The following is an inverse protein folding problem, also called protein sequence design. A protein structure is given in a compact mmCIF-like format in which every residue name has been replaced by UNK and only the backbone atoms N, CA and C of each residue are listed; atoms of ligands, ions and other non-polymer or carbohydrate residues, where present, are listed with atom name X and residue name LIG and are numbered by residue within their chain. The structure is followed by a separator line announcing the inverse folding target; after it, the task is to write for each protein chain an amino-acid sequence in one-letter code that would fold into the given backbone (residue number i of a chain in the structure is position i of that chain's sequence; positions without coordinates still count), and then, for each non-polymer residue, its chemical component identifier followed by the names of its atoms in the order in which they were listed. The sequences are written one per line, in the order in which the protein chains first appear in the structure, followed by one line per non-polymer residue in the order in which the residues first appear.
data_IF_654047523771
#
_entry.id   IF_654047523771
#
_cell.length_a   1.000
_cell.length_b   1.000
_cell.length_c   1.000
_cell.angle_alpha   90.00
_cell.angle_beta   90.00
_cell.angle_gamma   90.00
#
_symmetry.space_group_name_H-M   'P 1'
#
loop_
_entity.id
_entity.type
_entity.pdbx_description
1 polymer ?
#
# COMPACT_ATOMS: atom_id res chain seq x y z
N UNK A 1 1.95 -5.34 -19.26
CA UNK A 1 2.35 -5.99 -18.11
C UNK A 1 0.42 -6.37 -17.80
N UNK A 2 0.05 -7.45 -17.37
CA UNK A 2 -0.99 -7.08 -16.68
C UNK A 2 -1.21 -7.61 -15.23
N UNK A 3 -1.47 -6.56 -14.58
CA UNK A 3 -1.43 -6.77 -13.06
C UNK A 3 -2.37 -7.00 -12.25
N UNK A 4 -1.89 -7.64 -10.99
CA UNK A 4 -3.39 -8.20 -10.31
C UNK A 4 -4.54 -6.74 -9.79
N UNK A 5 -5.58 -7.36 -9.54
CA UNK A 5 -6.61 -6.28 -9.77
C UNK A 5 -6.76 -5.98 -8.46
N UNK A 6 -6.32 -6.27 -7.31
CA UNK A 6 -6.38 -6.04 -5.32
C UNK A 6 -7.51 -6.12 -5.25
N UNK A 7 -8.40 -7.46 -5.40
CA UNK A 7 -9.84 -7.25 -5.36
C UNK A 7 -10.37 -7.80 -4.25
N UNK A 8 -11.58 -6.96 -3.89
CA UNK A 8 -11.91 -7.49 -2.39
C UNK A 8 -13.39 -7.80 -2.70
N UNK A 9 -14.36 -8.74 -2.71
CA UNK A 9 -15.64 -8.97 -3.08
C UNK A 9 -16.12 -8.74 -3.91
N UNK A 10 -16.27 -7.21 -4.46
CA UNK A 10 -17.03 -7.14 -6.05
C UNK A 10 -16.08 -5.51 -6.19
N UNK A 11 -14.94 -5.14 -5.11
CA UNK A 11 -14.25 -4.20 -5.64
C UNK A 11 -13.12 -4.41 -6.20
N UNK A 12 -12.10 -3.69 -6.86
CA UNK A 12 -10.91 -3.98 -7.37
C UNK A 12 -10.35 -2.57 -7.21
N UNK A 13 -8.48 -2.59 -7.33
CA UNK A 13 -7.90 -1.63 -6.59
C UNK A 13 -7.86 -1.31 -5.34
N UNK A 14 -7.89 -2.12 -4.43
CA UNK A 14 -8.50 -1.99 -3.26
C UNK A 14 -6.72 -1.63 -2.76
N UNK A 15 -6.75 -0.73 -1.64
CA UNK A 15 -5.71 -0.18 -0.59
C UNK A 15 -6.09 0.46 0.13
N UNK A 16 -5.11 0.38 1.26
CA UNK A 16 -5.51 1.62 2.32
C UNK A 16 -4.21 3.00 2.76
N UNK A 17 -3.97 3.28 2.87
CA UNK A 17 -2.87 4.79 2.88
C UNK A 17 -2.91 4.97 4.11
N UNK A 18 -1.68 5.22 4.79
CA UNK A 18 -1.72 5.49 6.65
C UNK A 18 -1.82 7.13 5.92
N UNK A 19 -2.11 7.86 7.18
CA UNK A 19 -1.77 9.78 7.58
C UNK A 19 -0.12 9.77 7.02
N UNK A 20 -0.01 10.78 6.44
CA UNK A 20 1.97 11.22 5.97
C UNK A 20 2.27 10.92 7.32
N UNK A 21 3.42 10.19 7.51
CA UNK A 21 4.86 10.14 8.86
C UNK A 21 6.03 10.77 7.57
N UNK A 22 6.50 9.89 8.74
CA UNK A 22 8.01 10.07 8.29
C UNK A 22 8.89 8.94 8.27
N UNK A 23 9.85 8.93 7.00
CA UNK A 23 10.93 7.69 6.99
C UNK A 23 12.58 8.90 7.67
N UNK A 24 13.23 7.73 7.95
CA UNK A 24 14.89 8.05 7.36
C UNK A 24 15.51 6.86 7.42
N UNK A 25 16.74 7.28 6.93
CA UNK A 25 17.53 6.56 6.32
C UNK A 25 18.85 7.19 6.45
N UNK A 26 20.13 6.54 6.79
CA UNK A 26 21.58 6.74 6.84
C UNK A 26 22.12 5.91 5.45
N UNK A 27 22.56 6.77 3.94
CA UNK A 27 22.86 6.08 3.78
C UNK A 27 24.60 5.69 2.95
N UNK A 28 24.93 4.56 2.83
CA UNK A 28 26.01 4.28 2.86
C UNK A 28 26.99 4.92 1.12
N UNK A 29 28.69 4.90 2.00
CA UNK A 29 29.51 5.30 0.84
C UNK A 29 29.02 3.97 0.04
N UNK A 30 28.57 4.22 -1.85
CA UNK A 30 28.44 2.87 -2.77
C UNK A 30 26.52 3.40 -3.13
N UNK A 31 26.01 3.66 -2.19
CA UNK A 31 24.31 4.15 -2.42
C UNK A 31 24.27 5.51 -3.56
N UNK A 32 23.18 4.84 -4.22
CA UNK A 32 22.79 5.70 -5.30
C UNK A 32 22.82 7.37 -5.63
N UNK A 33 22.25 7.65 -3.93
CA UNK A 33 22.10 9.12 -3.46
C UNK A 33 23.62 9.86 -3.72
N UNK A 34 24.86 9.09 -3.36
CA UNK A 34 26.25 9.66 -3.88
C UNK A 34 26.18 9.73 -4.77
N UNK A 35 25.26 9.46 -5.81
CA UNK A 35 25.58 9.91 -7.61
C UNK A 35 24.52 10.79 -8.32
N UNK A 36 23.50 10.80 -7.62
CA UNK A 36 22.64 11.70 -8.17
C UNK A 36 21.93 12.99 -7.18
N UNK A 37 22.66 13.05 -5.89
CA UNK A 37 22.72 14.42 -5.17
C UNK A 37 24.20 14.67 -4.94
N UNK A 38 24.33 16.04 -5.57
CA UNK A 38 25.53 17.02 -5.11
C UNK A 38 26.00 17.03 -3.86
N UNK A 39 27.37 16.97 -3.35
CA UNK A 39 27.49 17.73 -2.09
C UNK A 39 27.49 16.77 -1.24
N UNK A 40 26.49 15.44 -1.23
CA UNK A 40 26.52 14.71 -0.46
C UNK A 40 27.41 14.20 0.08
N UNK A 41 27.00 13.56 1.85
CA UNK A 41 27.75 13.28 2.63
C UNK A 41 26.98 11.68 2.99
N UNK A 42 27.77 10.70 2.85
CA UNK A 42 27.43 9.07 3.97
C UNK A 42 26.96 9.51 5.02
N UNK A 43 26.08 8.53 5.26
CA UNK A 43 26.45 8.61 7.24
C UNK A 43 25.81 9.19 8.01
N UNK A 44 25.42 10.68 7.07
CA UNK A 44 24.27 11.62 7.84
C UNK A 44 22.63 11.14 7.67
N UNK A 45 21.50 11.90 9.05
CA UNK A 45 20.75 10.94 8.77
C UNK A 45 19.83 11.92 7.60
N UNK A 46 18.95 11.16 6.65
CA UNK A 46 17.75 11.74 6.29
C UNK A 46 16.50 11.49 6.76
N UNK A 47 15.85 12.52 6.36
CA UNK A 47 14.05 11.82 7.04
C UNK A 47 13.51 12.58 5.71
N UNK A 48 12.59 12.35 5.05
CA UNK A 48 11.20 12.43 4.12
C UNK A 48 9.80 11.72 4.47
N UNK A 49 9.14 12.61 4.23
CA UNK A 49 7.41 12.56 3.88
C UNK A 49 7.75 11.19 3.68
N UNK A 50 6.50 10.04 4.24
CA UNK A 50 6.33 9.42 3.74
C UNK A 50 4.56 8.54 4.33
N UNK A 51 4.23 7.77 3.13
CA UNK A 51 2.95 7.19 3.90
C UNK A 51 3.35 5.41 3.64
N UNK A 52 2.63 4.55 4.56
CA UNK A 52 2.21 3.20 4.50
C UNK A 52 1.50 2.90 3.60
N UNK A 53 1.37 2.13 2.36
CA UNK A 53 0.56 2.00 1.26
C UNK A 53 0.56 0.06 1.84
N UNK A 54 -0.61 0.20 2.14
CA UNK A 54 -1.50 -1.59 2.52
C UNK A 54 -2.11 -1.82 1.29
N UNK A 55 -1.87 -3.29 0.44
CA UNK A 55 -2.42 -3.89 -0.50
C UNK A 55 -2.61 -5.15 0.19
N UNK A 56 -4.22 -6.12 0.12
CA UNK A 56 -3.98 -7.68 0.50
C UNK A 56 -4.31 -8.13 -1.08
N UNK A 57 -3.51 -9.38 -0.86
CA UNK A 57 -4.12 -10.63 -1.83
C UNK A 57 -4.46 -11.72 -1.01
N UNK A 58 -4.90 -12.62 -1.97
CA UNK A 58 -4.97 -14.25 -1.50
C UNK A 58 -3.26 -14.78 -1.11
N UNK A 59 -3.57 -15.70 -0.20
CA UNK A 59 -2.17 -16.52 0.26
C UNK A 59 -1.92 -17.34 -0.94
N UNK A 60 -1.68 -16.76 -2.25
CA UNK A 60 -1.28 -17.52 -3.42
C UNK A 60 0.55 -16.77 -3.93
N UNK A 61 1.56 -17.88 -3.50
CA UNK A 61 2.85 -17.48 -4.20
C UNK A 61 3.07 -17.11 -5.62
N UNK A 62 2.59 -17.26 -6.39
CA UNK A 62 2.36 -16.98 -7.77
C UNK A 62 1.98 -15.49 -8.10
N UNK A 63 0.82 -15.23 -7.09
CA UNK A 63 0.40 -13.83 -7.57
C UNK A 63 1.46 -12.88 -6.63
N UNK A 64 1.61 -12.85 -5.49
CA UNK A 64 2.67 -12.50 -4.70
C UNK A 64 3.64 -12.10 -5.48
N UNK A 65 4.72 -12.57 -6.46
CA UNK A 65 5.98 -13.21 -7.06
C UNK A 65 5.40 -11.46 -7.96
N UNK A 66 4.04 -11.74 -9.14
CA UNK A 66 3.94 -10.57 -9.66
C UNK A 66 3.24 -9.67 -9.13
N UNK A 67 2.46 -9.61 -8.00
CA UNK A 67 2.55 -8.26 -7.11
C UNK A 67 3.78 -7.45 -6.88
N UNK A 68 4.46 -8.38 -6.41
CA UNK A 68 6.50 -7.54 -6.09
C UNK A 68 7.02 -7.45 -7.26
N UNK A 69 7.17 -7.84 -8.38
CA UNK A 69 7.86 -7.24 -9.28
C UNK A 69 6.78 -6.02 -10.01
N UNK A 70 5.81 -5.85 -9.91
CA UNK A 70 5.05 -4.70 -10.21
C UNK A 70 5.12 -3.49 -9.59
N UNK A 71 5.02 -3.55 -7.93
CA UNK A 71 6.13 -3.24 -7.10
C UNK A 71 7.26 -2.25 -7.23
N UNK A 72 8.05 -3.03 -7.19
CA UNK A 72 9.40 -3.05 -7.44
C UNK A 72 9.78 -2.07 -9.00
N UNK A 73 9.01 -2.73 -10.00
CA UNK A 73 8.69 -1.62 -11.43
C UNK A 73 8.57 -0.62 -11.65
N UNK A 74 7.57 -0.24 -10.02
CA UNK A 74 7.05 1.09 -10.14
C UNK A 74 7.21 1.96 -8.67
N UNK A 75 8.16 1.42 -7.64
CA UNK A 75 8.92 2.05 -6.99
C UNK A 75 9.96 2.98 -7.55
N UNK A 76 10.41 4.29 -6.89
CA UNK A 76 11.04 5.28 -7.44
C UNK A 76 12.44 5.23 -6.48
N UNK A 77 12.69 4.47 -5.18
CA UNK A 77 13.83 4.34 -4.43
C UNK A 77 14.80 3.02 -4.90
N UNK A 78 15.72 2.95 -4.72
CA UNK A 78 16.75 1.79 -5.31
C UNK A 78 16.44 0.42 -4.28
N UNK A 79 16.14 0.72 -2.79
CA UNK A 79 15.73 -0.37 -2.09
C UNK A 79 14.37 0.06 -1.14
N UNK A 80 13.23 -0.21 -1.90
CA UNK A 80 12.13 -0.46 -1.62
C UNK A 80 12.10 -0.97 -0.12
N UNK A 81 11.54 -0.37 1.15
CA UNK A 81 11.49 -0.95 1.94
C UNK A 81 9.61 -1.86 2.18
N UNK A 82 10.14 -3.22 1.80
CA UNK A 82 8.24 -3.86 1.58
C UNK A 82 8.30 -4.99 2.91
N UNK A 83 7.17 -4.94 3.20
CA UNK A 83 6.91 -5.75 4.32
C UNK A 83 5.80 -7.28 3.94
N UNK A 84 6.41 -7.78 3.61
CA UNK A 84 4.71 -9.21 3.77
C UNK A 84 4.72 -9.61 5.03
N UNK A 85 3.21 -9.38 5.10
CA UNK A 85 2.70 -10.45 6.61
C UNK A 85 1.03 -10.75 6.31
N UNK A 86 1.42 -12.45 6.63
CA UNK A 86 0.17 -13.15 6.88
C UNK A 86 -0.77 -12.77 7.61
N UNK A 87 -1.61 -12.46 7.21
CA UNK A 87 -3.08 -12.10 7.76
C UNK A 87 -4.02 -12.53 7.51
N UNK A 88 -5.27 -12.31 8.67
CA UNK A 88 -6.73 -13.05 8.48
C UNK A 88 -8.03 -12.18 8.40
N UNK A 89 -8.22 -11.37 6.96
CA UNK A 89 -9.50 -10.58 6.92
C UNK A 89 -10.43 -11.29 6.43
N UNK A 90 -11.68 -10.50 7.33
CA UNK A 90 -13.06 -11.08 6.78
C UNK A 90 -13.76 -10.61 5.53
N UNK A 91 -13.93 -11.71 4.96
CA UNK A 91 -14.67 -11.40 3.44
C UNK A 91 -16.47 -11.08 3.78
N UNK A 92 -16.40 -9.83 3.65
CA UNK A 92 -17.81 -9.26 3.49
C UNK A 92 -18.68 -10.48 2.50
N UNK A 93 -20.29 -10.99 3.30
CA UNK A 93 -20.87 -11.82 2.58
C UNK A 93 -21.91 -10.99 2.54
N UNK A 94 -21.86 -10.12 1.19
CA UNK A 94 -22.50 -9.01 0.61
C UNK A 94 -23.97 -9.43 0.31
N UNK A 95 -25.32 -9.26 1.04
CA UNK A 95 -26.58 -9.33 0.76
C UNK A 95 -26.82 -7.94 0.72
N UNK A 96 -27.29 -7.76 -0.94
CA UNK A 96 -28.32 -6.11 -0.40
C UNK A 96 -29.34 -6.04 -0.60
N UNK A 97 -30.10 -7.35 -0.13
CA UNK A 97 -31.19 -7.27 0.51
C UNK A 97 -31.37 -7.27 2.20
N UNK A 98 -30.03 -7.30 2.92
CA UNK A 98 -29.91 -7.43 4.09
C UNK A 98 -30.95 -5.90 4.83
N UNK A 99 -31.44 -5.95 5.62
CA UNK A 99 -32.35 -5.13 6.69
C UNK A 99 -31.58 -5.17 7.53
N UNK A 100 -30.19 -5.53 8.13
CA UNK A 100 -29.62 -5.26 9.32
C UNK A 100 -29.35 -3.52 9.50
N UNK A 101 -29.58 -3.02 9.97
CA UNK A 101 -29.96 -1.39 10.58
C UNK A 101 -28.94 -1.01 10.26
N UNK A 102 -27.94 -1.45 10.78
CA UNK A 102 -26.17 -1.00 10.90
C UNK A 102 -25.59 -0.47 8.82
N UNK A 103 -26.45 -0.94 8.22
CA UNK A 103 -25.73 -0.79 6.79
C UNK A 103 -26.21 0.69 6.44
N UNK A 104 -24.80 1.10 5.65
CA UNK A 104 -24.98 2.61 5.26
C UNK A 104 -26.33 3.49 4.46
N UNK A 105 -26.79 2.23 4.23
CA UNK A 105 -27.75 2.61 3.24
C UNK A 105 -29.28 2.09 3.83
N UNK A 106 -29.49 1.44 5.02
CA UNK A 106 -30.53 1.25 6.22
C UNK A 106 -30.36 2.53 7.53
N UNK A 107 -29.50 2.92 7.75
CA UNK A 107 -28.93 3.71 9.17
C UNK A 107 -29.43 5.72 8.68
N UNK A 108 -29.37 5.95 7.22
CA UNK A 108 -29.70 7.39 6.88
C UNK A 108 -28.29 7.81 6.66
N UNK A 109 -26.57 7.92 7.41
CA UNK A 109 -25.57 8.19 7.70
C UNK A 109 -25.12 8.12 6.40
N UNK A 110 -24.79 7.35 4.76
CA UNK A 110 -24.96 7.65 3.89
C UNK A 110 -23.72 7.19 3.88
N UNK A 111 -22.88 6.83 2.32
CA UNK A 111 -21.45 7.02 2.26
C UNK A 111 -20.51 8.24 3.31
N UNK A 112 -19.54 7.81 3.71
CA UNK A 112 -18.67 8.97 3.92
C UNK A 112 -18.22 9.87 3.21
N UNK A 113 -17.93 11.42 3.07
CA UNK A 113 -17.55 12.37 2.04
C UNK A 113 -16.22 11.94 1.80
N UNK A 114 -15.90 11.99 0.14
CA UNK A 114 -15.01 11.33 -0.42
C UNK A 114 -14.02 12.59 -0.12
N UNK A 115 -12.73 11.97 -0.14
CA UNK A 115 -11.20 12.39 0.33
C UNK A 115 -10.60 12.66 -0.67
N UNK A 116 -10.78 13.35 -1.53
CA UNK A 116 -9.89 13.03 -3.22
C UNK A 116 -9.68 14.72 -3.67
#
# INVERSE_FOLDING_TARGET
MKVHPLGFGRYQRNASISAVGKETAQPEPGSTTTTHVDGFAAGSTETYPMVELKISIDRDQKALAKVMDAIIYAHHYEEPVIFVREDWASRAAYNPQSDNPNRWWNNGKGLPDRID
#
